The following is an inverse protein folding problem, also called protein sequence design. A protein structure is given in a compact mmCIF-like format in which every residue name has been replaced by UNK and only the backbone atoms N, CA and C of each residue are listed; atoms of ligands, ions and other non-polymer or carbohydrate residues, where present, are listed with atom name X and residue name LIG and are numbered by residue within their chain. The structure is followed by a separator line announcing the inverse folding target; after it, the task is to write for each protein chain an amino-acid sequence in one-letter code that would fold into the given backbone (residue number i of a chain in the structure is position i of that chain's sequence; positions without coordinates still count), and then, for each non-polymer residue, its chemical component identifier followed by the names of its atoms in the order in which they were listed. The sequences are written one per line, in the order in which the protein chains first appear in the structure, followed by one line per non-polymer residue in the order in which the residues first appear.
data_IF_479817632633
#
_entry.id   IF_479817632633
#
_cell.length_a   1.000
_cell.length_b   1.000
_cell.length_c   1.000
_cell.angle_alpha   90.00
_cell.angle_beta   90.00
_cell.angle_gamma   90.00
#
_symmetry.space_group_name_H-M   'P 1'
#
loop_
_entity.id
_entity.type
_entity.pdbx_description
1 polymer ?
#
# COMPACT_ATOMS: atom_id res chain seq x y z
N UNK A 1 -36.57 -11.63 -5.14
CA UNK A 1 -35.05 -10.92 -4.19
C UNK A 1 -34.05 -12.25 -4.10
N UNK A 2 -34.32 -13.43 -3.89
CA UNK A 2 -33.60 -14.80 -4.02
C UNK A 2 -32.94 -14.85 -5.48
N UNK A 3 -33.38 -14.63 -6.21
CA UNK A 3 -33.15 -14.59 -7.72
C UNK A 3 -32.22 -14.30 -8.33
N UNK A 4 -32.33 -12.65 -7.86
CA UNK A 4 -30.56 -11.48 -8.77
C UNK A 4 -29.62 -12.12 -7.42
N UNK A 5 -29.76 -12.64 -6.21
CA UNK A 5 -28.75 -12.75 -5.57
C UNK A 5 -27.24 -14.22 -6.02
N UNK A 6 -28.49 -14.75 -6.38
CA UNK A 6 -27.93 -16.02 -7.11
C UNK A 6 -27.25 -15.86 -8.10
N UNK A 7 -27.44 -15.04 -9.01
CA UNK A 7 -27.05 -14.32 -10.71
C UNK A 7 -25.81 -13.46 -10.09
N UNK A 8 -25.74 -12.74 -8.70
CA UNK A 8 -24.87 -11.91 -8.61
C UNK A 8 -23.33 -12.99 -8.08
N UNK A 9 -23.98 -14.03 -7.06
CA UNK A 9 -22.77 -15.13 -6.75
C UNK A 9 -22.27 -16.07 -7.99
N UNK A 10 -23.10 -15.97 -9.05
CA UNK A 10 -22.61 -16.62 -10.33
C UNK A 10 -21.98 -15.73 -11.20
N UNK A 11 -21.62 -14.77 -10.68
CA UNK A 11 -20.77 -13.89 -11.46
C UNK A 11 -20.04 -13.33 -11.32
N UNK A 12 -19.42 -13.96 -9.98
CA UNK A 12 -18.13 -13.77 -8.96
C UNK A 12 -17.50 -15.24 -9.17
N UNK A 13 -18.48 -16.27 -9.30
CA UNK A 13 -17.81 -17.53 -9.41
C UNK A 13 -16.74 -17.87 -10.93
N UNK A 14 -17.43 -16.88 -12.05
CA UNK A 14 -17.34 -17.04 -13.48
C UNK A 14 -15.38 -16.22 -13.52
N UNK A 15 -15.70 -15.07 -12.48
CA UNK A 15 -14.28 -14.21 -12.61
C UNK A 15 -12.77 -15.21 -12.10
N UNK A 16 -13.10 -16.24 -11.04
CA UNK A 16 -12.46 -17.06 -10.52
C UNK A 16 -11.93 -18.34 -11.88
N UNK A 17 -12.67 -18.85 -12.77
CA UNK A 17 -12.08 -19.80 -14.02
C UNK A 17 -11.40 -19.63 -14.92
N UNK A 18 -11.49 -18.12 -15.60
CA UNK A 18 -9.80 -18.07 -16.38
C UNK A 18 -8.85 -18.84 -15.96
N UNK A 19 -8.45 -20.42 -16.21
CA UNK A 19 -7.80 -20.78 -16.52
C UNK A 19 -7.19 -20.76 -18.05
N UNK A 20 -6.32 -19.92 -18.22
CA UNK A 20 -5.25 -20.16 -19.48
C UNK A 20 -3.72 -19.29 -18.99
N UNK A 21 -2.87 -19.74 -19.50
CA UNK A 21 -1.56 -20.52 -18.83
C UNK A 21 -0.42 -19.63 -18.88
N UNK A 22 0.12 -19.61 -17.78
CA UNK A 22 1.41 -19.24 -17.42
C UNK A 22 1.13 -18.76 -16.20
N UNK A 23 1.14 -19.75 -15.11
CA UNK A 23 1.18 -18.94 -13.66
C UNK A 23 2.68 -18.47 -13.55
N UNK A 24 2.14 -17.13 -13.67
CA UNK A 24 3.64 -16.35 -13.25
C UNK A 24 3.49 -16.30 -11.55
N UNK A 25 4.08 -17.49 -11.43
CA UNK A 25 4.36 -18.04 -10.04
C UNK A 25 6.00 -17.74 -9.65
N UNK A 26 5.39 -16.88 -8.48
CA UNK A 26 7.00 -16.73 -8.10
C UNK A 26 7.25 -17.41 -6.67
N UNK A 27 8.43 -17.93 -7.45
CA UNK A 27 9.11 -18.82 -6.09
C UNK A 27 9.59 -18.19 -4.97
N UNK A 28 9.06 -18.14 -4.05
CA UNK A 28 10.07 -18.10 -2.49
C UNK A 28 11.52 -18.04 -2.77
N UNK A 29 12.14 -17.31 -2.49
CA UNK A 29 13.48 -17.49 -2.17
C UNK A 29 13.97 -17.89 -1.25
N UNK A 30 15.41 -18.48 -0.81
CA UNK A 30 15.98 -18.75 0.35
C UNK A 30 15.80 -18.28 1.66
N UNK A 31 15.89 -17.25 1.26
CA UNK A 31 15.75 -16.57 2.84
C UNK A 31 14.35 -16.41 3.22
N UNK A 32 13.29 -15.78 2.18
CA UNK A 32 11.32 -16.09 2.81
C UNK A 32 11.51 -17.38 3.30
N UNK A 33 11.94 -18.59 2.74
CA UNK A 33 11.58 -19.98 3.39
C UNK A 33 12.42 -20.30 4.46
N UNK A 34 13.49 -19.48 4.55
CA UNK A 34 13.96 -19.82 6.30
C UNK A 34 13.54 -18.75 7.25
N UNK A 35 12.75 -17.97 6.71
CA UNK A 35 12.17 -16.91 7.47
C UNK A 35 10.68 -17.12 7.77
N UNK A 36 9.90 -17.63 6.69
CA UNK A 36 8.51 -17.76 6.91
C UNK A 36 8.04 -18.98 7.20
N UNK A 37 7.20 -19.68 7.46
CA UNK A 37 6.52 -20.93 7.55
C UNK A 37 5.92 -20.99 6.43
N UNK A 38 5.52 -22.24 6.28
CA UNK A 38 4.83 -22.52 4.89
C UNK A 38 3.12 -21.78 4.38
N UNK A 39 2.48 -21.40 5.72
CA UNK A 39 1.23 -21.33 5.93
C UNK A 39 1.36 -19.68 5.52
N UNK A 40 2.45 -18.75 6.35
CA UNK A 40 2.88 -17.69 5.90
C UNK A 40 3.04 -17.58 4.52
N UNK A 41 4.03 -18.05 3.65
CA UNK A 41 4.44 -18.27 1.93
C UNK A 41 3.38 -18.48 1.28
N UNK A 42 1.99 -19.34 1.48
CA UNK A 42 1.26 -19.75 1.39
C UNK A 42 -0.34 -18.16 0.92
N UNK A 43 0.12 -17.34 2.57
CA UNK A 43 -0.76 -16.28 2.77
C UNK A 43 0.19 -15.35 1.69
N UNK A 44 1.36 -15.29 1.73
CA UNK A 44 2.14 -14.05 1.24
C UNK A 44 2.06 -14.04 -0.17
N UNK A 45 1.59 -15.49 -1.06
CA UNK A 45 1.68 -15.55 -2.01
C UNK A 45 0.59 -15.55 -2.85
N UNK A 46 -0.64 -15.40 -2.05
CA UNK A 46 -2.38 -15.40 -1.96
C UNK A 46 -1.99 -13.40 -2.50
N UNK A 47 -1.12 -12.99 -1.53
CA UNK A 47 -1.20 -11.15 -1.60
C UNK A 47 -0.14 -11.08 -3.01
N UNK A 48 0.59 -11.84 -3.49
CA UNK A 48 1.44 -11.59 -4.73
C UNK A 48 0.43 -11.87 -5.41
N UNK A 49 -0.76 -12.84 -6.02
CA UNK A 49 -1.40 -13.47 -6.64
C UNK A 49 -2.49 -12.49 -6.90
N UNK A 50 -2.99 -11.84 -6.19
CA UNK A 50 -4.09 -10.95 -5.94
C UNK A 50 -3.32 -9.71 -6.57
N UNK A 51 -2.50 -9.05 -6.02
CA UNK A 51 -1.80 -7.73 -6.90
C UNK A 51 -1.81 -8.30 -8.63
N UNK A 52 -0.91 -9.35 -8.64
CA UNK A 52 -0.50 -9.49 -10.11
C UNK A 52 -1.99 -9.44 -10.58
N UNK A 53 -2.76 -10.28 -10.31
CA UNK A 53 -4.06 -10.15 -11.50
C UNK A 53 -4.62 -8.77 -11.81
N UNK A 54 -4.71 -7.92 -10.58
CA UNK A 54 -5.10 -6.72 -10.75
C UNK A 54 -4.08 -5.76 -11.60
N UNK A 55 -2.67 -5.72 -11.30
CA UNK A 55 -1.83 -4.67 -12.45
C UNK A 55 -2.11 -5.42 -13.33
N UNK A 56 -1.86 -6.39 -13.93
CA UNK A 56 -1.85 -7.05 -15.20
C UNK A 56 -3.67 -6.69 -16.11
N UNK A 57 -4.90 -6.97 -14.84
CA UNK A 57 -6.23 -6.50 -15.71
C UNK A 57 -6.17 -5.05 -16.02
N UNK A 58 -5.23 -3.91 -15.24
CA UNK A 58 -5.47 -2.63 -15.38
C UNK A 58 -4.75 -2.33 -16.38
N UNK A 59 -3.51 -3.19 -16.76
CA UNK A 59 -2.81 -2.55 -17.52
C UNK A 59 -3.27 -3.17 -19.30
N UNK A 60 -3.49 -4.71 -19.28
CA UNK A 60 -3.95 -5.13 -20.57
C UNK A 60 -2.86 -6.18 -20.83
N UNK A 61 -1.62 -5.90 -20.09
CA UNK A 61 -0.04 -6.99 -20.17
C UNK A 61 -0.66 -8.15 -19.65
N UNK A 62 0.32 -9.19 -20.61
CA UNK A 62 0.25 -10.53 -20.06
C UNK A 62 1.87 -10.90 -18.98
N UNK A 63 2.56 -9.94 -19.53
CA UNK A 63 4.26 -10.06 -19.67
C UNK A 63 3.95 -9.72 -17.78
N UNK A 64 4.98 -9.99 -16.56
CA UNK A 64 4.49 -9.11 -15.95
C UNK A 64 4.88 -8.75 -15.05
N UNK A 65 6.55 -8.46 -15.54
CA UNK A 65 7.06 -7.15 -15.61
C UNK A 65 6.69 -5.80 -16.47
N UNK A 66 6.34 -5.96 -17.44
CA UNK A 66 5.22 -5.15 -18.55
C UNK A 66 3.84 -4.86 -17.54
N UNK A 67 3.51 -5.58 -16.58
CA UNK A 67 1.98 -5.13 -16.13
C UNK A 67 2.33 -3.87 -14.71
N UNK A 68 3.51 -4.33 -14.00
CA UNK A 68 3.67 -3.64 -13.05
C UNK A 68 4.48 -2.38 -13.59
N UNK A 69 5.41 -2.36 -14.27
CA UNK A 69 6.00 -1.04 -15.09
C UNK A 69 5.03 0.27 -15.67
N UNK A 70 4.26 -0.77 -15.93
CA UNK A 70 3.20 0.81 -16.79
C UNK A 70 2.25 0.82 -15.78
N UNK A 71 2.05 0.22 -14.48
CA UNK A 71 1.04 0.44 -13.76
C UNK A 71 1.86 1.33 -12.75
N UNK A 72 3.15 1.32 -12.25
CA UNK A 72 3.76 2.40 -11.47
C UNK A 72 5.02 3.53 -12.52
N UNK A 73 4.81 3.31 -13.73
CA UNK A 73 4.63 4.67 -14.76
C UNK A 73 3.70 5.72 -14.72
N UNK A 74 2.61 4.95 -14.25
CA UNK A 74 1.69 5.77 -14.61
C UNK A 74 1.33 6.42 -12.84
N UNK A 75 1.54 5.74 -12.18
CA UNK A 75 1.26 6.06 -10.55
C UNK A 75 2.32 6.71 -10.06
N UNK A 76 3.63 6.80 -10.72
CA UNK A 76 4.75 8.02 -10.48
C UNK A 76 4.11 9.10 -11.08
N UNK A 77 4.03 9.14 -12.55
CA UNK A 77 3.33 10.16 -13.31
C UNK A 77 2.39 11.13 -12.44
N UNK A 78 1.14 10.11 -11.62
CA UNK A 78 0.04 10.99 -10.89
C UNK A 78 0.63 11.79 -9.51
N UNK A 79 1.45 11.04 -9.30
CA UNK A 79 2.06 11.11 -7.92
C UNK A 79 3.00 12.83 -7.88
N UNK A 80 3.87 12.45 -9.24
CA UNK A 80 4.72 13.76 -9.39
C UNK A 80 3.97 14.97 -10.11
N UNK A 81 3.24 14.42 -11.27
CA UNK A 81 2.30 15.77 -11.85
C UNK A 81 1.28 16.79 -10.50
N UNK A 82 1.37 16.17 -9.28
CA UNK A 82 0.46 16.51 -8.30
C UNK A 82 -1.19 16.66 -8.54
N UNK A 83 -1.35 15.49 -9.35
CA UNK A 83 -2.78 15.28 -9.58
C UNK A 83 -3.41 14.19 -8.75
N UNK A 84 -4.79 14.20 -8.68
CA UNK A 84 -5.01 12.98 -7.82
C UNK A 84 -4.73 11.77 -8.36
N UNK A 85 -3.90 10.57 -7.89
CA UNK A 85 -4.08 9.45 -7.98
C UNK A 85 -5.08 8.32 -7.56
N UNK A 86 -5.02 7.13 -8.29
CA UNK A 86 -5.75 6.50 -8.11
C UNK A 86 -5.51 5.10 -7.31
N UNK A 87 -5.95 4.64 -6.38
CA UNK A 87 -4.69 3.47 -5.99
C UNK A 87 -5.50 2.51 -6.26
N UNK A 88 -4.33 1.32 -6.82
CA UNK A 88 -4.66 0.01 -7.14
C UNK A 88 -5.91 -0.52 -6.91
N UNK A 89 -6.09 -0.69 -5.64
CA UNK A 89 -7.44 -1.34 -4.92
C UNK A 89 -8.47 0.05 -3.98
N UNK A 90 -9.31 0.19 -4.00
CA UNK A 90 -10.35 0.96 -3.07
C UNK A 90 -10.15 -0.12 -1.89
N UNK A 91 -10.35 0.86 -0.49
CA UNK A 91 -10.07 0.09 0.79
C UNK A 91 -11.03 -0.73 1.51
N UNK A 92 -12.66 -0.77 0.72
CA UNK A 92 -13.26 -2.10 0.49
C UNK A 92 -13.04 -3.23 -0.26
N UNK A 93 -12.36 -3.21 -0.55
CA UNK A 93 -11.87 -4.45 -2.11
C UNK A 93 -10.97 -5.07 -1.15
N UNK A 94 -9.54 -3.84 -0.49
CA UNK A 94 -8.26 -3.91 -0.20
C UNK A 94 -8.87 -4.97 1.20
N UNK A 95 -9.19 -4.40 2.04
CA UNK A 95 -9.70 -5.07 3.32
C UNK A 95 -10.69 -6.64 3.24
N UNK A 96 -11.37 -6.50 2.20
CA UNK A 96 -12.07 -7.83 2.02
C UNK A 96 -11.16 -9.06 2.02
N UNK A 97 -10.63 -8.37 0.96
CA UNK A 97 -9.18 -9.41 0.23
C UNK A 97 -8.41 -9.47 1.59
N UNK A 98 -7.62 -8.68 2.32
CA UNK A 98 -6.92 -9.01 3.14
C UNK A 98 -7.69 -9.54 4.51
N UNK A 99 -8.59 -10.12 4.77
CA UNK A 99 -9.72 -10.55 5.69
C UNK A 99 -9.77 -11.91 5.26
N UNK A 100 -9.39 -12.25 4.35
CA UNK A 100 -9.39 -13.70 3.57
C UNK A 100 -7.92 -14.54 3.89
N UNK A 101 -7.18 -13.71 4.68
CA UNK A 101 -5.87 -14.05 4.49
C UNK A 101 -5.39 -14.40 6.00
N UNK A 102 -4.89 -15.86 6.62
CA UNK A 102 -4.37 -16.09 7.31
C UNK A 102 -3.63 -15.31 8.44
N UNK A 103 -4.62 -15.38 9.38
CA UNK A 103 -3.90 -14.34 10.54
C UNK A 103 -2.48 -14.08 11.03
N UNK A 104 -1.96 -15.29 10.67
CA UNK A 104 -0.17 -15.46 11.02
C UNK A 104 0.07 -14.57 9.56
N UNK A 105 0.10 -14.91 8.65
CA UNK A 105 0.39 -14.70 7.29
C UNK A 105 0.48 -13.12 7.16
N UNK A 106 -0.89 -12.31 7.84
CA UNK A 106 -1.12 -11.51 7.45
C UNK A 106 -0.34 -10.78 8.62
N UNK A 107 0.04 -10.55 10.08
CA UNK A 107 0.85 -10.58 10.92
C UNK A 107 1.76 -10.15 10.45
N UNK A 108 2.33 -11.31 9.80
CA UNK A 108 3.93 -11.52 9.58
C UNK A 108 4.26 -10.33 8.73
N UNK A 109 3.54 -9.10 7.87
CA UNK A 109 3.80 -8.10 7.19
C UNK A 109 3.01 -6.83 7.66
N UNK A 110 1.97 -7.46 8.40
CA UNK A 110 1.28 -5.92 8.95
C UNK A 110 0.26 -5.64 9.91
N UNK A 111 0.18 -4.86 10.48
CA UNK A 111 -0.47 -4.62 11.65
C UNK A 111 -1.89 -3.48 11.04
N UNK A 112 -3.04 -4.24 11.05
CA UNK A 112 -4.42 -3.26 11.04
C UNK A 112 -4.70 -2.48 12.09
N UNK A 113 -4.87 -0.96 12.04
CA UNK A 113 -5.41 0.15 13.23
C UNK A 113 -5.98 1.12 12.70
N UNK A 114 -6.97 2.07 13.31
CA UNK A 114 -8.13 2.42 12.77
C UNK A 114 -7.99 4.39 12.74
N UNK A 115 -7.71 5.20 12.60
CA UNK A 115 -7.86 6.67 12.41
C UNK A 115 -9.23 6.90 12.54
N UNK A 116 -9.46 7.73 13.68
CA UNK A 116 -10.47 8.77 14.11
C UNK A 116 -10.36 9.99 13.84
N UNK A 117 -11.22 10.17 12.67
CA UNK A 117 -11.42 11.84 12.29
C UNK A 117 -11.94 12.44 12.88
N UNK A 118 -11.90 13.67 12.97
CA UNK A 118 -13.07 14.80 14.23
C UNK A 118 -13.88 14.70 12.81
N UNK A 119 -14.47 15.05 11.76
CA UNK A 119 -15.29 15.03 10.91
C UNK A 119 -15.71 13.74 10.24
N UNK A 120 -15.45 12.73 10.76
CA UNK A 120 -15.91 11.84 10.07
C UNK A 120 -16.61 10.90 11.57
N UNK A 121 -17.81 10.15 11.54
CA UNK A 121 -18.17 9.08 12.56
C UNK A 121 -17.76 8.14 12.80
N UNK A 122 -17.53 7.36 11.60
CA UNK A 122 -17.05 5.97 11.87
C UNK A 122 -15.23 6.34 11.58
N UNK A 123 -14.98 5.15 12.41
CA UNK A 123 -13.06 4.89 12.18
C UNK A 123 -12.68 4.55 10.68
N UNK A 124 -11.57 5.23 10.15
CA UNK A 124 -10.79 4.55 8.77
C UNK A 124 -9.83 3.67 9.36
N UNK A 125 -10.14 2.42 8.88
CA UNK A 125 -9.27 1.39 8.87
C UNK A 125 -8.20 1.37 7.87
N UNK A 126 -6.70 1.28 8.67
CA UNK A 126 -5.70 1.50 7.47
C UNK A 126 -5.05 0.44 8.05
N UNK A 127 -3.82 -0.22 7.18
CA UNK A 127 -2.48 -0.81 7.69
C UNK A 127 -1.39 -0.42 7.52
N UNK A 128 -0.50 -0.70 8.63
CA UNK A 128 0.99 -0.65 8.69
C UNK A 128 1.53 -1.47 8.90
N UNK A 129 3.00 -1.13 8.20
CA UNK A 129 4.25 -2.47 8.47
C UNK A 129 3.73 -2.84 10.00
N UNK A 130 3.60 -4.16 10.56
CA UNK A 130 4.42 -4.16 11.60
C UNK A 130 5.90 -5.02 11.78
N UNK A 131 6.39 -3.58 12.65
CA UNK A 131 7.56 -3.70 12.55
C UNK A 131 8.12 -5.36 13.50
N UNK A 132 7.68 -5.35 14.25
CA UNK A 132 8.14 -7.09 14.74
C UNK A 132 7.52 -8.05 14.06
N UNK A 133 7.30 -8.07 12.52
CA UNK A 133 7.01 -8.92 11.83
C UNK A 133 8.00 -9.39 11.25
N UNK A 134 7.68 -10.62 10.55
CA UNK A 134 8.95 -11.16 9.99
C UNK A 134 9.35 -10.82 8.75
N UNK A 135 8.55 -9.56 8.17
CA UNK A 135 8.78 -8.91 7.17
C UNK A 135 9.54 -8.32 6.96
N UNK A 136 10.41 -7.61 7.99
CA UNK A 136 11.35 -6.56 8.53
C UNK A 136 11.93 -7.56 8.57
N UNK A 137 12.38 -8.38 9.33
CA UNK A 137 13.44 -9.70 9.50
C UNK A 137 13.95 -10.43 7.99
N UNK A 138 12.74 -10.62 6.97
CA UNK A 138 13.08 -10.93 5.96
C UNK A 138 13.94 -9.42 5.02
N UNK A 139 13.45 -8.26 5.29
CA UNK A 139 14.17 -6.74 4.34
C UNK A 139 15.22 -6.45 4.86
N UNK A 140 15.90 -7.42 6.22
CA UNK A 140 17.03 -6.90 7.09
C UNK A 140 17.66 -8.08 6.60
N UNK A 141 17.68 -9.07 6.24
CA UNK A 141 18.37 -10.32 5.56
C UNK A 141 18.57 -10.40 4.23
N UNK A 142 17.74 -10.20 3.27
CA UNK A 142 17.96 -9.75 1.95
C UNK A 142 18.97 -8.36 2.05
N UNK A 143 18.86 -7.82 3.08
CA UNK A 143 19.95 -6.22 2.79
C UNK A 143 20.96 -6.42 3.09
N UNK A 144 21.34 -7.15 3.66
CA UNK A 144 22.90 -7.78 4.13
C UNK A 144 23.92 -8.54 2.32
N UNK A 145 22.84 -8.54 1.22
CA UNK A 145 23.32 -8.67 -0.14
C UNK A 145 22.91 -7.95 -0.98
N UNK A 146 22.02 -7.02 -0.66
CA UNK A 146 21.08 -6.27 -1.55
C UNK A 146 21.09 -4.74 -0.57
N UNK A 147 21.90 -3.92 -1.54
CA UNK A 147 21.78 -2.02 -0.87
C UNK A 147 20.49 -1.69 -0.64
N UNK A 148 19.92 -1.45 -1.92
CA UNK A 148 18.63 -1.33 -1.99
C UNK A 148 17.15 -1.61 -0.83
N UNK A 149 17.67 -3.19 -0.85
CA UNK A 149 16.54 -3.86 0.53
C UNK A 149 17.24 -3.38 1.95
N UNK A 150 18.58 -3.07 2.16
CA UNK A 150 19.21 -2.18 3.10
C UNK A 150 18.87 -0.95 3.71
N UNK A 151 18.63 -0.34 2.25
CA UNK A 151 18.01 1.38 2.76
C UNK A 151 16.41 1.56 3.09
N UNK A 152 15.93 0.41 2.53
CA UNK A 152 14.54 -0.24 2.89
C UNK A 152 14.37 -0.40 4.37
N UNK A 153 14.85 -1.36 4.83
CA UNK A 153 14.83 -1.55 5.91
C UNK A 153 15.33 -0.85 7.02
N UNK A 154 16.28 0.20 6.64
CA UNK A 154 16.97 0.96 7.70
C UNK A 154 15.95 2.35 7.26
N UNK A 155 15.21 2.70 6.77
CA UNK A 155 14.52 4.03 6.36
C UNK A 155 13.04 3.46 7.12
N UNK A 156 12.85 2.21 6.87
CA UNK A 156 11.83 1.96 7.67
C UNK A 156 11.61 1.96 9.44
N UNK A 157 12.79 1.20 9.47
CA UNK A 157 13.04 0.88 11.11
C UNK A 157 12.92 2.71 11.45
N UNK A 158 13.73 3.41 10.91
CA UNK A 158 13.82 4.79 11.24
C UNK A 158 12.60 5.67 11.95
N UNK A 159 11.64 5.44 10.48
CA UNK A 159 10.61 6.43 9.89
C UNK A 159 9.15 5.85 10.63
N UNK A 160 9.47 4.32 11.52
CA UNK A 160 8.03 3.45 11.80
C UNK A 160 7.12 3.24 10.52
N UNK A 161 7.07 3.61 9.42
CA UNK A 161 6.49 3.25 8.11
C UNK A 161 7.60 3.35 6.99
N UNK A 162 7.38 3.28 5.71
CA UNK A 162 7.81 3.29 4.40
C UNK A 162 7.69 5.30 4.29
N UNK A 163 9.45 5.79 4.84
CA UNK A 163 9.78 7.11 5.03
C UNK A 163 9.60 7.74 3.12
N UNK A 164 9.21 8.93 3.36
CA UNK A 164 8.75 9.73 1.79
C UNK A 164 9.95 9.33 1.08
N UNK A 165 11.45 9.48 1.18
CA UNK A 165 12.73 8.66 0.92
C UNK A 165 12.67 7.35 -0.03
N UNK A 166 11.63 6.33 0.77
CA UNK A 166 11.76 4.93 0.20
C UNK A 166 10.67 5.23 -0.86
N UNK A 167 9.59 5.73 -0.86
CA UNK A 167 8.34 5.70 -1.72
C UNK A 167 8.92 6.39 -3.10
N UNK A 168 9.65 7.72 -2.81
CA UNK A 168 10.20 8.37 -4.12
C UNK A 168 11.34 7.61 -5.06
N UNK A 169 12.40 6.70 -4.14
CA UNK A 169 13.46 6.35 -4.47
C UNK A 169 12.21 4.79 -5.89
N UNK A 170 11.34 4.01 -5.07
CA UNK A 170 10.72 2.68 -5.57
C UNK A 170 9.94 3.63 -6.66
N UNK A 171 9.21 4.73 -7.07
CA UNK A 171 8.40 5.57 -7.96
C UNK A 171 9.48 6.00 -9.02
N UNK A 172 10.84 5.65 -8.54
CA UNK A 172 11.16 6.38 -9.67
C UNK A 172 12.70 5.45 -10.29
N UNK A 173 12.86 4.82 -9.65
CA UNK A 173 13.78 3.73 -9.91
C UNK A 173 12.63 2.42 -10.25
N UNK A 174 11.93 2.13 -10.14
CA UNK A 174 11.27 0.83 -10.43
C UNK A 174 11.53 -0.24 -11.70
N UNK A 175 11.96 0.37 -12.54
CA UNK A 175 12.27 -0.40 -13.98
C UNK A 175 13.32 -0.89 -13.72
N UNK A 176 14.30 -0.89 -12.55
CA UNK A 176 15.74 -1.38 -12.08
C UNK A 176 15.18 -2.88 -11.56
N UNK A 177 13.97 -2.83 -11.52
CA UNK A 177 13.40 -3.96 -10.67
C UNK A 177 13.23 -5.23 -11.21
N UNK A 178 13.35 -6.22 -11.55
CA UNK A 178 12.90 -7.42 -12.37
C UNK A 178 11.80 -8.06 -11.35
N UNK A 179 10.33 -8.42 -11.70
CA UNK A 179 9.39 -8.41 -10.62
C UNK A 179 9.36 -9.97 -10.94
N UNK A 180 10.34 -10.50 -11.80
CA UNK A 180 10.12 -11.97 -12.08
C UNK A 180 10.70 -12.59 -10.70
N UNK A 181 11.74 -12.12 -10.00
CA UNK A 181 12.26 -11.89 -8.60
C UNK A 181 11.30 -11.63 -7.45
N UNK A 182 11.52 -12.65 -6.23
CA UNK A 182 10.48 -12.38 -5.72
C UNK A 182 10.53 -11.50 -4.33
N UNK A 183 11.76 -11.30 -4.23
CA UNK A 183 11.88 -9.66 -3.40
C UNK A 183 11.25 -8.80 -3.99
N UNK A 184 11.63 -8.55 -5.50
CA UNK A 184 10.98 -7.28 -5.94
C UNK A 184 9.46 -7.63 -6.06
N UNK A 185 8.74 -8.59 -6.48
CA UNK A 185 7.29 -8.59 -6.83
C UNK A 185 6.80 -8.37 -5.00
N UNK A 186 7.42 -9.17 -4.14
CA UNK A 186 6.98 -8.89 -2.72
C UNK A 186 6.87 -7.16 -2.53
N UNK A 187 7.92 -6.88 -2.69
CA UNK A 187 8.11 -5.34 -2.01
C UNK A 187 6.94 -5.03 -2.83
N UNK A 188 7.25 -4.75 -4.06
CA UNK A 188 5.88 -4.25 -5.12
C UNK A 188 4.67 -4.35 -4.44
N UNK A 189 4.21 -5.88 -4.17
CA UNK A 189 2.88 -6.23 -3.87
C UNK A 189 2.48 -5.63 -2.29
N UNK A 190 3.46 -5.29 -1.15
CA UNK A 190 3.33 -4.69 -0.37
C UNK A 190 3.58 -3.20 -0.06
N UNK A 191 4.43 -2.69 -1.24
CA UNK A 191 4.12 -1.21 -1.75
C UNK A 191 2.58 -0.55 -1.91
N UNK A 192 2.67 -1.87 -3.13
CA UNK A 192 0.78 -1.39 -3.58
C UNK A 192 -0.49 -1.26 -2.29
N UNK A 193 -0.07 -2.57 -1.99
CA UNK A 193 -1.46 -2.53 -0.64
C UNK A 193 -1.48 -1.80 0.21
N UNK A 194 -0.12 -0.87 0.81
CA UNK A 194 -0.12 0.05 2.01
C UNK A 194 -1.14 1.47 1.26
N UNK A 195 -0.93 1.64 0.18
CA UNK A 195 -1.50 2.57 -0.41
C UNK A 195 -2.79 2.77 0.08
N UNK A 196 -3.44 3.52 0.72
CA UNK A 196 -4.41 4.23 1.40
C UNK A 196 -5.31 5.17 0.28
N UNK A 197 -7.17 4.79 0.14
CA UNK A 197 -7.68 5.52 -1.18
C UNK A 197 -7.63 7.40 -0.20
N UNK A 198 -7.30 8.38 -0.64
CA UNK A 198 -6.93 9.61 0.03
C UNK A 198 -8.49 10.21 0.13
N UNK A 199 -8.07 10.30 1.69
CA UNK A 199 -9.30 10.56 2.76
C UNK A 199 -10.14 12.23 1.72
N UNK A 200 -10.95 12.23 1.86
CA UNK A 200 -11.67 13.69 1.21
C UNK A 200 -11.91 14.35 2.57
N UNK A 201 -11.43 15.69 2.71
CA UNK A 201 -11.60 16.45 3.79
C UNK A 201 -13.32 17.35 3.02
N UNK A 202 -13.67 17.20 4.06
CA UNK A 202 -15.42 17.75 3.70
C UNK A 202 -14.87 19.47 3.40
N UNK A 203 -15.33 20.27 2.71
CA UNK A 203 -15.38 21.74 2.23
C UNK A 203 -15.74 22.50 3.40
N UNK A 204 -16.77 22.26 4.04
CA UNK A 204 -17.12 23.03 5.34
C UNK A 204 -15.99 22.54 6.65
N UNK A 205 -15.15 21.37 6.82
CA UNK A 205 -14.01 21.41 7.51
C UNK A 205 -12.93 22.01 7.22
N UNK A 206 -12.67 22.36 5.55
CA UNK A 206 -11.55 23.38 5.21
C UNK A 206 -11.65 24.68 5.28
N UNK A 207 -12.86 25.15 5.38
CA UNK A 207 -13.31 26.24 5.48
C UNK A 207 -13.16 26.68 7.23
N UNK A 208 -13.78 25.88 8.20
CA UNK A 208 -13.03 26.38 9.51
C UNK A 208 -12.01 26.31 9.97
N UNK A 209 -10.82 25.18 9.17
CA UNK A 209 -9.42 25.62 9.38
C UNK A 209 -8.94 26.85 9.01
N UNK A 210 -9.53 27.17 7.57
CA UNK A 210 -9.11 28.70 7.11
C UNK A 210 -9.73 29.82 8.13
N UNK A 211 -10.71 30.00 8.98
CA UNK A 211 -11.26 30.42 9.91
C UNK A 211 -10.21 30.80 10.95
N UNK A 212 -9.80 29.49 11.51
CA UNK A 212 -9.01 29.57 12.46
C UNK A 212 -7.45 30.10 12.52
N UNK A 213 -7.50 29.64 11.54
CA UNK A 213 -5.89 29.89 11.10
C UNK A 213 -5.85 31.24 11.09
N UNK A 214 -6.53 32.08 10.16
CA UNK A 214 -6.93 33.77 10.25
C UNK A 214 -7.36 34.25 11.65
N UNK A 215 -7.50 33.54 12.39
CA UNK A 215 -8.06 34.19 13.68
C UNK A 215 -6.80 34.38 14.11
N UNK A 216 -5.80 32.98 14.47
CA UNK A 216 -4.89 32.90 14.72
C UNK A 216 -3.79 33.79 14.74
N UNK A 217 -3.81 33.83 13.09
CA UNK A 217 -2.60 34.96 12.48
C UNK A 217 -3.00 36.41 13.28
N UNK A 218 -4.26 37.01 13.20
CA UNK A 218 -4.88 38.39 13.63
C UNK A 218 -4.22 38.43 15.23
N UNK A 219 -4.60 37.38 16.16
CA UNK A 219 -4.41 37.43 17.22
C UNK A 219 -2.70 37.43 17.65
N UNK A 220 -1.78 36.67 17.11
CA UNK A 220 -0.22 36.91 16.97
C UNK A 220 -0.05 38.37 16.50
N UNK A 221 -1.26 39.06 15.93
CA UNK A 221 -0.50 40.29 15.20
C UNK A 221 -0.44 41.53 16.19
N UNK A 222 -1.85 41.21 16.79
CA UNK A 222 -2.38 42.28 17.68
C UNK A 222 -1.38 42.10 18.83
N UNK A 223 -0.98 40.80 19.59
CA UNK A 223 0.16 40.89 20.31
C UNK A 223 1.78 40.88 20.24
N UNK A 224 2.09 41.30 19.32
CA UNK A 224 3.72 41.75 18.73
C UNK A 224 3.58 42.97 18.82
N UNK A 225 2.20 43.90 18.02
CA UNK A 225 2.19 45.23 18.34
C UNK A 225 2.21 45.99 19.50
N UNK A 226 1.23 44.82 20.45
CA UNK A 226 1.24 45.64 22.18
C UNK A 226 2.92 45.61 22.64
N UNK A 227 3.67 44.38 22.41
CA UNK A 227 5.00 44.43 22.79
C UNK A 227 5.89 45.54 22.45
N UNK A 228 5.65 46.01 21.06
CA UNK A 228 6.61 47.04 20.67
C UNK A 228 6.22 48.78 21.52
N UNK A 229 5.61 48.51 22.44
CA UNK A 229 4.86 50.37 22.99
C UNK A 229 5.36 50.26 24.27
N UNK A 230 6.24 49.16 25.02
CA UNK A 230 7.04 49.26 26.23
C UNK A 230 8.41 49.44 25.81
#
# INVERSE_FOLDING_TARGET
MKKHFILFISTILIVLQSCNPAVNDVTPDETAKKIFTRAELEGIGQMIHFVDGIVSAKTGHTGINESYRAYLDKLSTDVFSGGNFTPLLNDTLKFQFLGTIDDEAFSAIWREDTAYLVWKSQGIKYIDLNFAGKYMKYLQEIGESDERYAKIYEGASKSGDFSPVIVVWFLKNHHELDFTVYKHRLWATIFLLRIAEPIEIPDNFKENLKREERARVKLDTVFFNNKSLD
#
